data_IF_159707178173
#
_entry.id   IF_159707178173
#
_cell.length_a   1.000
_cell.length_b   1.000
_cell.length_c   1.000
_cell.angle_alpha   90.00
_cell.angle_beta   90.00
_cell.angle_gamma   90.00
#
_symmetry.space_group_name_H-M   'P 1'
#
loop_
_entity.id
_entity.type
_entity.pdbx_description
1 polymer ?
#
# COMPACT_ATOMS: atom_id res chain seq x y z
N UNK A 1 -7.29 -5.70 -3.44
CA UNK A 1 -5.80 -6.01 -2.95
C UNK A 1 -4.93 -5.22 -4.31
N UNK A 2 -5.13 -5.42 -5.29
CA UNK A 2 -4.71 -5.05 -6.78
C UNK A 2 -5.43 -4.23 -7.66
N UNK A 3 -6.64 -3.79 -7.83
CA UNK A 3 -7.47 -2.72 -8.68
C UNK A 3 -8.80 -2.31 -7.69
N UNK A 4 -9.68 -1.31 -7.92
CA UNK A 4 -10.06 -0.35 -7.11
C UNK A 4 -9.79 0.58 -6.78
N UNK A 5 -10.84 0.95 -5.06
CA UNK A 5 -10.57 2.31 -4.88
C UNK A 5 -9.75 2.46 -4.46
N UNK A 6 -9.10 4.00 -4.07
CA UNK A 6 -7.42 4.41 -3.81
C UNK A 6 -6.74 4.33 -4.78
N UNK A 7 -6.41 3.85 -5.98
CA UNK A 7 -5.82 3.56 -7.28
C UNK A 7 -4.75 2.34 -6.89
N UNK A 8 -4.71 1.39 -6.68
CA UNK A 8 -3.82 0.15 -6.18
C UNK A 8 -2.71 0.53 -6.91
N UNK A 9 -1.13 0.55 -6.69
CA UNK A 9 -0.57 0.18 -7.70
C UNK A 9 0.83 -0.80 -7.03
N UNK A 10 1.16 -1.37 -7.98
CA UNK A 10 2.23 -2.38 -7.97
C UNK A 10 3.86 -1.75 -7.23
N UNK A 11 4.52 -1.97 -6.53
CA UNK A 11 5.64 -1.29 -6.29
C UNK A 11 6.86 -2.09 -7.23
N UNK A 12 7.91 -1.49 -7.26
CA UNK A 12 9.06 -1.66 -8.23
C UNK A 12 10.12 -2.20 -7.23
N UNK A 13 10.98 -3.05 -7.87
CA UNK A 13 12.99 -3.06 -7.47
C UNK A 13 12.69 -3.51 -6.21
N UNK A 14 13.17 -3.79 -5.06
CA UNK A 14 13.22 -4.14 -4.05
C UNK A 14 11.98 -4.16 -3.26
N UNK A 15 10.89 -3.57 -3.63
CA UNK A 15 9.36 -3.68 -2.86
C UNK A 15 8.20 -4.52 -4.22
N UNK A 16 8.74 -4.98 -5.10
CA UNK A 16 7.96 -6.31 -5.93
C UNK A 16 7.41 -6.90 -5.14
N UNK A 17 6.34 -7.32 -5.61
CA UNK A 17 5.13 -8.03 -4.61
C UNK A 17 4.40 -7.60 -4.00
N UNK A 18 4.58 -6.31 -3.04
CA UNK A 18 4.02 -5.30 -2.36
C UNK A 18 3.02 -4.23 -3.30
N UNK A 19 2.11 -3.80 -3.08
CA UNK A 19 1.18 -3.20 -3.48
C UNK A 19 1.04 -1.59 -2.15
N UNK A 20 0.54 -0.22 -2.88
CA UNK A 20 0.16 0.54 -2.35
C UNK A 20 -1.28 1.15 -2.76
N UNK A 21 -1.85 1.72 -2.11
CA UNK A 21 -3.12 1.66 -2.01
C UNK A 21 -3.50 3.64 -1.40
N UNK A 22 -3.99 4.25 -1.75
CA UNK A 22 -4.45 5.27 -0.77
C UNK A 22 -6.18 5.43 0.04
N UNK A 23 -5.39 5.68 0.96
CA UNK A 23 -6.11 5.62 1.93
C UNK A 23 -6.90 7.29 2.22
N UNK A 24 -5.96 8.40 2.29
CA UNK A 24 -6.26 9.52 2.06
C UNK A 24 -5.74 10.33 0.50
N UNK A 25 -5.55 11.53 1.04
CA UNK A 25 -5.04 12.26 0.06
C UNK A 25 -3.26 12.44 0.46
N UNK A 26 -2.95 12.30 1.22
CA UNK A 26 -1.46 12.06 2.09
C UNK A 26 -1.10 10.74 2.14
N UNK A 27 -1.71 9.60 3.01
CA UNK A 27 -1.60 8.55 3.39
C UNK A 27 -1.85 7.15 2.19
N UNK A 28 -0.52 6.15 2.70
CA UNK A 28 -0.97 4.98 1.67
C UNK A 28 -0.69 4.15 2.67
N UNK A 29 -1.61 3.28 2.24
CA UNK A 29 -1.71 1.02 2.70
C UNK A 29 -0.47 0.70 2.07
N UNK A 30 0.55 0.08 2.49
CA UNK A 30 1.53 -1.09 1.74
C UNK A 30 1.17 -2.26 2.60
N UNK A 31 0.81 -3.24 1.50
CA UNK A 31 0.01 -4.54 1.49
C UNK A 31 0.36 -5.27 0.87
N UNK A 32 0.56 -6.65 0.89
CA UNK A 32 0.29 -7.83 0.20
C UNK A 32 -0.69 -8.78 0.20
N UNK A 33 -1.53 -9.42 -0.61
CA UNK A 33 -2.24 -10.71 -0.29
C UNK A 33 -2.11 -11.93 -1.54
N UNK A 34 -2.77 -12.63 -0.64
CA UNK A 34 -2.89 -14.24 -1.28
C UNK A 34 -4.55 -14.57 -1.06
N UNK A 35 -4.53 -15.62 -1.70
CA UNK A 35 -6.10 -16.23 -1.84
C UNK A 35 -6.79 -16.26 -0.71
N UNK A 36 -6.32 -16.23 0.99
CA UNK A 36 -6.67 -16.52 2.18
C UNK A 36 -6.62 -15.21 3.05
N UNK A 37 -5.50 -14.30 2.60
CA UNK A 37 -5.23 -13.70 3.18
C UNK A 37 -4.75 -11.98 2.84
N UNK A 38 -4.46 -11.01 3.18
CA UNK A 38 -4.29 -9.23 3.40
C UNK A 38 -3.16 -8.96 4.44
N UNK A 39 -1.85 -9.41 3.97
CA UNK A 39 -0.09 -8.59 4.89
C UNK A 39 -0.50 -6.63 4.74
N UNK A 40 -0.68 -6.36 5.95
CA UNK A 40 -0.52 -5.05 6.34
C UNK A 40 1.56 -5.03 6.47
N UNK A 41 1.86 -4.16 5.98
CA UNK A 41 3.36 -3.44 6.21
C UNK A 41 3.38 -2.09 6.89
N UNK A 42 2.64 -1.59 6.19
CA UNK A 42 2.35 0.19 6.81
C UNK A 42 1.55 0.93 6.55
N UNK A 43 0.68 1.41 7.47
CA UNK A 43 -0.03 2.75 7.40
C UNK A 43 0.20 3.87 7.63
N UNK A 44 0.00 5.05 6.76
CA UNK A 44 0.41 5.92 6.67
C UNK A 44 1.37 6.73 5.83
N UNK A 45 1.58 8.01 6.16
CA UNK A 45 2.97 8.60 5.38
C UNK A 45 2.52 10.72 5.22
N UNK A 46 2.93 10.78 6.79
CA UNK A 46 4.04 12.23 6.62
C UNK A 46 5.28 11.99 7.22
N UNK A 47 6.01 12.21 7.06
CA UNK A 47 7.43 12.27 8.51
C UNK A 47 7.22 13.60 8.40
N UNK A 48 7.13 14.30 8.00
CA UNK A 48 7.02 16.18 7.80
C UNK A 48 5.98 16.83 9.71
N UNK A 49 6.53 15.67 10.42
CA UNK A 49 6.21 16.46 11.56
C UNK A 49 7.52 16.07 12.50
N UNK A 50 8.63 16.25 12.22
CA UNK A 50 9.63 16.70 13.29
C UNK A 50 10.04 18.16 13.17
#
# INVERSE_FOLDING_TARGET
PSSGLGKPEQLKHNLTGLWSKRISQKDRLIYQFDEKSIYIFAIGGHYDQL
#
